data_IF_721788143301
#
_entry.id   IF_721788143301
#
_cell.length_a   1.000
_cell.length_b   1.000
_cell.length_c   1.000
_cell.angle_alpha   90.00
_cell.angle_beta   90.00
_cell.angle_gamma   90.00
#
_symmetry.space_group_name_H-M   'P 1'
#
loop_
_entity.id
_entity.type
_entity.pdbx_description
1 polymer ?
#
# COMPACT_ATOMS: atom_id res chain seq x y z
N UNK A 1 18.77 -14.23 -5.49
CA UNK A 1 18.19 -13.74 -4.99
C UNK A 1 16.83 -13.16 -4.46
N UNK A 2 16.77 -12.89 -4.21
CA UNK A 2 15.72 -12.39 -3.82
C UNK A 2 15.52 -11.45 -3.56
N UNK A 3 14.76 -10.65 -4.52
CA UNK A 3 14.34 -9.82 -4.25
C UNK A 3 13.50 -9.51 -3.17
N UNK A 4 13.53 -9.31 -2.38
CA UNK A 4 12.81 -9.59 -1.82
C UNK A 4 11.62 -8.25 -1.99
N UNK A 5 11.06 -7.81 -1.63
CA UNK A 5 9.85 -6.97 -1.43
C UNK A 5 9.93 -6.23 -2.91
N UNK A 6 10.03 -6.34 -3.97
CA UNK A 6 9.90 -5.82 -5.20
C UNK A 6 8.87 -5.10 -5.03
N UNK A 7 9.01 -3.57 -5.06
CA UNK A 7 8.05 -2.55 -5.23
C UNK A 7 7.14 -2.40 -6.30
N UNK A 8 5.92 -2.13 -6.04
CA UNK A 8 5.30 -2.27 -7.00
C UNK A 8 4.65 -0.76 -7.75
N UNK A 9 4.68 -0.48 -8.74
CA UNK A 9 4.59 0.59 -9.74
C UNK A 9 2.87 0.70 -10.16
N UNK A 10 2.86 1.69 -10.32
CA UNK A 10 1.45 2.08 -11.30
C UNK A 10 1.50 1.93 -12.18
N UNK A 11 2.35 1.54 -12.93
CA UNK A 11 2.64 1.07 -14.88
C UNK A 11 3.82 0.67 -14.78
N UNK A 12 4.00 0.09 -16.32
CA UNK A 12 5.58 -0.09 -16.43
C UNK A 12 6.09 1.28 -16.72
N UNK A 13 5.24 2.24 -17.11
CA UNK A 13 5.70 3.79 -17.85
C UNK A 13 6.10 4.40 -16.47
N UNK A 14 5.69 4.05 -15.02
CA UNK A 14 5.67 4.69 -14.23
C UNK A 14 7.22 3.64 -13.35
N UNK A 15 7.30 2.63 -13.78
CA UNK A 15 8.72 1.90 -12.99
C UNK A 15 9.74 2.15 -13.94
N UNK A 16 9.69 2.42 -15.54
CA UNK A 16 10.33 3.23 -16.31
C UNK A 16 10.77 4.40 -15.77
N UNK A 17 10.51 5.40 -15.48
CA UNK A 17 10.12 6.73 -14.65
C UNK A 17 10.80 6.69 -13.41
N UNK A 18 10.21 5.77 -12.82
CA UNK A 18 11.16 5.65 -11.06
C UNK A 18 12.74 5.02 -11.20
N UNK A 19 13.00 4.11 -12.31
CA UNK A 19 14.47 3.80 -12.71
C UNK A 19 14.97 4.93 -13.18
N UNK A 20 14.71 5.45 -13.93
CA UNK A 20 15.39 6.58 -14.42
C UNK A 20 15.70 7.87 -13.33
N UNK A 21 14.88 7.75 -13.07
CA UNK A 21 14.83 8.99 -11.52
C UNK A 21 15.91 8.68 -10.32
N UNK A 22 16.01 6.96 -10.26
CA UNK A 22 16.74 6.23 -8.99
C UNK A 22 17.91 6.26 -9.82
N UNK A 23 18.52 6.40 -10.88
CA UNK A 23 19.92 5.95 -11.58
C UNK A 23 20.42 8.10 -11.53
N UNK A 24 19.44 8.63 -11.94
CA UNK A 24 19.72 10.14 -11.75
C UNK A 24 20.18 10.84 -10.40
N UNK A 25 19.33 10.38 -9.24
CA UNK A 25 19.70 10.46 -7.85
C UNK A 25 20.60 9.78 -7.31
N UNK A 26 21.04 8.76 -7.96
CA UNK A 26 22.61 8.24 -7.25
C UNK A 26 24.04 8.60 -7.81
N UNK A 27 23.55 9.70 -9.04
CA UNK A 27 24.61 10.02 -9.53
C UNK A 27 24.55 11.44 -9.13
N UNK A 28 23.42 12.43 -7.96
CA UNK A 28 23.65 13.05 -7.80
C UNK A 28 23.02 14.29 -8.59
N UNK A 29 22.34 14.08 -9.61
CA UNK A 29 21.85 14.98 -10.94
C UNK A 29 20.40 15.28 -10.23
N UNK A 30 19.82 14.60 -9.00
CA UNK A 30 18.30 14.79 -8.70
C UNK A 30 18.60 14.69 -7.12
N UNK A 31 18.28 15.42 -6.39
CA UNK A 31 17.95 15.79 -4.70
C UNK A 31 17.13 14.55 -4.39
N UNK A 32 16.90 14.69 -2.94
CA UNK A 32 16.24 13.65 -2.21
C UNK A 32 14.51 14.40 -2.22
N UNK A 33 14.72 15.51 -2.39
CA UNK A 33 13.19 15.87 -2.73
C UNK A 33 12.75 15.50 -3.64
N UNK A 34 13.66 15.75 -4.77
CA UNK A 34 12.81 15.01 -6.07
C UNK A 34 12.49 13.69 -6.40
N UNK A 35 13.61 13.11 -5.67
CA UNK A 35 13.22 11.77 -5.62
C UNK A 35 11.78 10.73 -4.90
N UNK A 36 11.75 11.77 -3.83
CA UNK A 36 10.46 11.78 -3.02
C UNK A 36 8.83 12.27 -3.87
N UNK A 37 9.15 12.77 -4.79
CA UNK A 37 8.35 13.51 -5.48
C UNK A 37 7.95 11.84 -6.92
N UNK A 38 9.08 11.66 -6.84
CA UNK A 38 9.08 10.44 -7.80
C UNK A 38 8.48 9.11 -7.28
N UNK A 39 9.17 8.92 -5.90
CA UNK A 39 8.27 8.33 -5.25
C UNK A 39 6.74 8.12 -5.61
N UNK A 40 6.23 9.38 -4.61
CA UNK A 40 5.15 9.32 -4.55
C UNK A 40 4.05 9.39 -5.68
N UNK A 41 5.03 9.57 -7.02
CA UNK A 41 4.43 9.43 -7.90
C UNK A 41 3.98 7.93 -8.85
N UNK A 42 5.00 7.16 -8.20
CA UNK A 42 5.36 5.83 -9.06
C UNK A 42 5.38 4.93 -8.27
N UNK A 43 5.44 4.75 -6.79
CA UNK A 43 5.01 3.47 -6.64
C UNK A 43 3.69 2.90 -5.94
N UNK A 44 2.84 3.38 -5.66
CA UNK A 44 1.81 2.91 -4.62
C UNK A 44 0.60 2.78 -5.59
N UNK A 45 0.34 1.74 -5.79
CA UNK A 45 -0.72 1.97 -6.54
C UNK A 45 -2.36 1.59 -5.73
N UNK A 46 -3.87 2.76 -5.94
CA UNK A 46 -4.25 2.84 -4.99
C UNK A 46 -5.29 2.40 -5.71
N UNK A 47 -6.10 1.17 -5.52
CA UNK A 47 -6.86 1.08 -5.92
C UNK A 47 -8.40 0.10 -4.82
N UNK A 48 -9.26 0.72 -5.81
CA UNK A 48 -10.85 0.08 -4.94
C UNK A 48 -10.79 -1.01 -4.06
N UNK A 49 -11.03 -1.59 -2.91
CA UNK A 49 -11.24 -2.68 -2.65
C UNK A 49 -11.99 -3.10 -2.39
N UNK A 50 -12.89 -4.57 -2.70
CA UNK A 50 -14.50 -5.09 -2.14
C UNK A 50 -14.33 -5.50 -0.60
N UNK A 51 -15.05 -6.29 -0.06
CA UNK A 51 -15.34 -6.06 0.74
C UNK A 51 -14.73 -7.86 1.14
N UNK A 52 -14.94 -8.71 0.44
CA UNK A 52 -14.14 -9.99 -0.01
C UNK A 52 -12.68 -9.63 -0.47
N UNK A 53 -12.32 -9.02 -0.58
CA UNK A 53 -11.07 -8.77 -1.18
C UNK A 53 -10.43 -8.37 0.53
N UNK A 54 -11.24 -7.21 1.24
CA UNK A 54 -10.63 -6.82 2.63
C UNK A 54 -10.30 -8.21 3.50
N UNK A 55 -11.17 -9.09 3.48
CA UNK A 55 -11.41 -9.98 4.23
C UNK A 55 -10.48 -11.29 4.15
N UNK A 56 -9.94 -11.51 2.56
CA UNK A 56 -9.29 -12.26 2.28
C UNK A 56 -7.76 -11.70 2.89
N UNK A 57 -7.56 -10.10 2.54
CA UNK A 57 -6.41 -9.72 2.88
C UNK A 57 -5.81 -10.00 4.66
N UNK A 58 -6.92 -9.72 5.18
CA UNK A 58 -7.14 -10.10 6.52
C UNK A 58 -6.74 -11.63 7.03
N UNK A 59 -7.55 -12.36 6.60
CA UNK A 59 -7.02 -13.65 6.51
C UNK A 59 -5.30 -13.98 6.05
N UNK A 60 -5.45 -13.40 5.06
CA UNK A 60 -3.82 -13.65 4.59
C UNK A 60 -2.67 -13.53 5.58
N UNK A 61 -3.15 -12.01 6.53
CA UNK A 61 -2.20 -11.92 7.74
C UNK A 61 -2.29 -12.24 9.10
N UNK A 62 -3.53 -13.41 8.87
CA UNK A 62 -3.62 -14.15 10.22
C UNK A 62 -4.05 -13.26 11.47
N UNK A 63 -4.69 -12.26 11.32
CA UNK A 63 -4.95 -11.74 12.14
C UNK A 63 -6.63 -11.62 12.16
N UNK A 64 -7.47 -11.17 13.33
CA UNK A 64 -9.01 -10.81 13.97
C UNK A 64 -9.27 -9.54 13.04
N UNK A 65 -10.37 -9.32 13.32
CA UNK A 65 -10.73 -7.77 12.87
C UNK A 65 -10.32 -7.05 13.99
N UNK A 66 -10.64 -7.64 15.24
CA UNK A 66 -10.03 -6.18 16.24
C UNK A 66 -8.13 -6.17 15.95
N UNK A 67 -7.62 -7.04 15.73
CA UNK A 67 -6.73 -6.84 15.44
C UNK A 67 -5.92 -5.81 14.26
N UNK A 68 -6.68 -5.96 13.30
CA UNK A 68 -6.44 -5.59 12.15
C UNK A 68 -7.20 -4.27 12.12
N UNK A 69 -7.62 -3.59 12.84
CA UNK A 69 -8.53 -2.72 13.43
C UNK A 69 -7.59 -1.75 13.83
N UNK A 70 -6.85 -2.36 14.85
CA UNK A 70 -6.38 -1.60 15.93
C UNK A 70 -4.63 -1.12 15.18
N UNK A 71 -4.41 -2.52 14.03
CA UNK A 71 -2.99 -1.61 13.41
C UNK A 71 -3.62 -0.43 12.68
N UNK A 72 -4.80 -0.98 11.71
CA UNK A 72 -5.37 0.81 10.79
C UNK A 72 -5.63 1.62 11.93
N UNK A 73 -5.29 1.79 13.04
CA UNK A 73 -6.34 2.85 13.54
C UNK A 73 -7.54 3.05 13.08
N UNK A 74 -8.26 1.81 13.43
CA UNK A 74 -9.85 2.25 13.40
C UNK A 74 -10.71 1.06 13.85
N UNK A 75 -11.76 1.63 13.79
CA UNK A 75 -12.71 0.61 14.65
C UNK A 75 -12.83 -0.72 14.03
N UNK A 76 -13.26 -1.50 15.13
CA UNK A 76 -13.69 -2.85 14.61
C UNK A 76 -14.68 -2.80 13.95
N UNK A 77 -15.54 -2.46 14.51
CA UNK A 77 -17.00 -2.13 13.83
C UNK A 77 -16.91 -1.79 12.34
N UNK A 78 -15.89 -0.72 11.80
CA UNK A 78 -15.32 -0.25 10.46
C UNK A 78 -15.30 -1.44 9.73
N UNK A 79 -14.19 -1.72 10.28
CA UNK A 79 -13.70 -3.30 9.42
C UNK A 79 -14.57 -4.00 9.15
N UNK A 80 -15.32 -4.36 10.20
CA UNK A 80 -16.81 -5.48 9.85
C UNK A 80 -17.70 -4.93 8.44
N UNK A 81 -17.96 -3.90 8.65
CA UNK A 81 -18.62 -2.95 7.88
C UNK A 81 -18.36 -3.33 6.28
N UNK A 82 -16.80 -2.89 6.67
CA UNK A 82 -15.82 -3.10 5.10
C UNK A 82 -16.20 -4.91 4.47
N UNK A 83 -16.11 -5.64 5.54
CA UNK A 83 -16.34 -7.01 4.73
C UNK A 83 -16.98 -7.29 4.47
N UNK A 84 -18.53 -6.91 5.18
CA UNK A 84 -19.66 -7.18 4.38
C UNK A 84 -20.06 -6.12 3.43
N UNK A 85 -19.25 -5.22 2.99
CA UNK A 85 -19.77 -4.36 1.77
C UNK A 85 -20.72 -3.18 2.39
N UNK A 86 -20.82 -2.98 3.87
CA UNK A 86 -21.73 -1.77 3.95
C UNK A 86 -21.42 -0.62 4.24
N UNK A 87 -19.84 -0.60 4.27
CA UNK A 87 -19.12 0.47 3.67
C UNK A 87 -17.81 0.22 3.05
N UNK A 88 -17.41 1.57 2.44
CA UNK A 88 -15.95 1.15 1.61
C UNK A 88 -14.92 2.10 2.01
N UNK A 89 -13.72 1.58 2.41
CA UNK A 89 -12.74 2.39 2.74
C UNK A 89 -12.29 3.50 1.76
N UNK A 90 -11.76 4.41 2.41
CA UNK A 90 -11.82 5.43 1.22
C UNK A 90 -10.49 6.63 2.43
N UNK A 91 -9.80 7.38 1.73
CA UNK A 91 -8.98 8.13 1.99
C UNK A 91 -7.74 7.32 2.48
N UNK A 92 -7.08 7.78 4.04
CA UNK A 92 -5.64 7.12 5.17
C UNK A 92 -6.40 5.49 4.64
N UNK A 93 -7.18 5.14 4.60
CA UNK A 93 -7.98 3.62 5.06
C UNK A 93 -7.11 3.07 4.12
N UNK A 94 -7.88 3.52 2.88
CA UNK A 94 -7.71 3.02 1.59
C UNK A 94 -6.01 2.80 0.78
N UNK A 95 -5.56 4.01 1.49
CA UNK A 95 -3.89 4.11 0.92
C UNK A 95 -3.53 2.83 2.21
N UNK A 96 -3.81 2.82 3.19
CA UNK A 96 -2.86 1.73 4.56
C UNK A 96 -3.36 0.36 3.96
N UNK A 97 -4.46 0.22 3.35
CA UNK A 97 -5.25 -1.35 2.97
C UNK A 97 -4.14 -1.41 1.71
N UNK A 98 -3.72 -0.69 0.88
CA UNK A 98 -3.34 -0.67 -0.36
C UNK A 98 -1.74 -0.84 -0.14
N UNK A 99 -1.14 -0.21 1.52
CA UNK A 99 0.32 -0.46 1.39
C UNK A 99 0.40 -2.09 2.15
N UNK A 100 -0.64 -2.17 2.84
CA UNK A 100 -0.99 -4.06 3.39
C UNK A 100 -0.74 -4.95 2.34
N UNK A 101 -1.62 -4.78 1.05
CA UNK A 101 -2.02 -5.84 0.19
C UNK A 101 -0.64 -6.03 -0.53
N UNK A 102 0.06 -4.47 -0.88
CA UNK A 102 1.56 -4.85 -1.22
C UNK A 102 2.61 -5.57 -0.71
N UNK A 103 2.74 -5.14 0.71
CA UNK A 103 3.91 -5.07 1.61
C UNK A 103 4.06 -5.91 2.80
N UNK A 104 2.52 -6.13 2.62
CA UNK A 104 2.05 -7.00 4.11
C UNK A 104 1.84 -6.22 5.39
N UNK A 105 1.16 -6.54 6.61
CA UNK A 105 1.02 -6.14 7.59
C UNK A 105 2.07 -5.06 8.21
N UNK A 106 2.94 -5.67 8.11
CA UNK A 106 4.17 -5.35 9.21
C UNK A 106 4.56 -3.67 8.31
N UNK A 107 4.62 -3.84 7.10
CA UNK A 107 4.64 -2.32 6.75
C UNK A 107 4.34 -1.42 7.02
N UNK A 108 2.99 -1.45 8.11
CA UNK A 108 2.68 -0.14 8.77
C UNK A 108 2.20 -0.52 10.29
N UNK A 109 3.00 -1.73 10.97
CA UNK A 109 3.01 -1.69 12.40
C UNK A 109 4.12 -0.89 12.70
#
# INVERSE_FOLDING_TARGET
>A
MTTKAKKKFRSKIAEAAHETASGLHRIGLIDAKTMREFDAACLTTIEPLTGKQILALREREGVSQGVFARVLNVKSKLVSEWERGEKKPSGPSLKLLSIVRARGLEAII
#
